data_IF_099423642903
#
_entry.id   IF_099423642903
#
_cell.length_a   1.000
_cell.length_b   1.000
_cell.length_c   1.000
_cell.angle_alpha   90.00
_cell.angle_beta   90.00
_cell.angle_gamma   90.00
#
_symmetry.space_group_name_H-M   'P 1'
#
loop_
_entity.id
_entity.type
_entity.pdbx_description
1 polymer ?
#
# COMPACT_ATOMS: atom_id res chain seq x y z
N UNK A 1 -4.95 -11.65 15.10
CA UNK A 1 -5.32 -12.35 13.75
C UNK A 1 -5.90 -11.87 12.50
N UNK A 2 -6.77 -11.02 12.34
CA UNK A 2 -7.00 -10.57 11.26
C UNK A 2 -6.27 -9.62 10.76
N UNK A 3 -5.76 -8.52 11.40
CA UNK A 3 -4.40 -7.56 10.73
C UNK A 3 -3.30 -8.51 10.26
N UNK A 4 -3.05 -9.24 10.66
CA UNK A 4 -2.08 -10.02 9.61
C UNK A 4 -2.06 -10.88 8.54
N UNK A 5 -4.21 -10.85 8.38
CA UNK A 5 -4.77 -11.65 7.15
C UNK A 5 -4.74 -10.69 5.92
N UNK A 6 -5.15 -9.02 6.90
CA UNK A 6 -5.16 -7.80 5.75
C UNK A 6 -3.65 -7.98 5.50
N UNK A 7 -2.80 -7.93 6.04
CA UNK A 7 -1.65 -7.26 5.14
C UNK A 7 -1.01 -8.48 4.05
N UNK A 8 -1.12 -9.39 4.29
CA UNK A 8 -1.12 -10.91 3.32
C UNK A 8 -1.65 -10.16 2.44
N UNK A 9 -3.12 -10.02 2.18
CA UNK A 9 -3.97 -10.06 1.06
C UNK A 9 -3.78 -8.66 0.57
N UNK A 10 -3.02 -7.15 1.08
CA UNK A 10 -2.73 -6.49 0.52
C UNK A 10 -1.39 -6.89 0.06
N UNK A 11 -1.04 -7.29 0.72
CA UNK A 11 0.78 -7.67 -0.11
C UNK A 11 0.26 -8.26 -1.60
N UNK A 12 -0.89 -9.32 -1.80
CA UNK A 12 -1.37 -10.48 -2.43
C UNK A 12 -1.33 -9.78 -3.41
N UNK A 13 -2.23 -8.58 -3.40
CA UNK A 13 -2.62 -7.63 -4.56
C UNK A 13 -1.48 -6.52 -5.01
N UNK A 14 -1.53 -6.17 -4.11
CA UNK A 14 0.06 -4.79 -4.50
C UNK A 14 1.10 -5.49 -5.18
N UNK A 15 1.42 -6.16 -4.74
CA UNK A 15 2.92 -6.94 -5.64
C UNK A 15 2.42 -7.01 -7.17
N UNK A 16 1.69 -7.96 -7.45
CA UNK A 16 1.46 -8.40 -8.97
C UNK A 16 1.00 -6.74 -9.70
N UNK A 17 0.47 -6.38 -9.01
CA UNK A 17 0.24 -4.49 -9.73
C UNK A 17 1.58 -3.81 -10.02
N UNK A 18 2.28 -3.79 -8.67
CA UNK A 18 3.02 -3.08 -8.76
C UNK A 18 4.40 -3.61 -9.92
N UNK A 19 4.19 -5.13 -9.75
CA UNK A 19 5.39 -5.67 -10.65
C UNK A 19 4.57 -5.22 -12.07
N UNK A 20 3.29 -5.13 -12.58
CA UNK A 20 2.75 -4.77 -13.77
C UNK A 20 3.21 -3.47 -14.37
N UNK A 21 3.25 -2.18 -13.60
CA UNK A 21 3.17 -1.23 -13.76
C UNK A 21 4.63 -0.72 -13.83
N UNK A 22 5.13 -1.35 -13.02
CA UNK A 22 6.75 -1.16 -12.67
C UNK A 22 7.73 -2.09 -12.92
N UNK A 23 7.21 -2.83 -14.26
CA UNK A 23 7.94 -3.55 -14.91
C UNK A 23 9.09 -4.09 -15.38
N UNK A 24 9.61 -2.20 -15.60
CA UNK A 24 11.05 -1.77 -16.17
C UNK A 24 11.95 -1.92 -15.29
N UNK A 25 11.85 -2.00 -13.59
CA UNK A 25 12.52 -1.75 -12.65
C UNK A 25 12.79 -3.20 -11.91
N UNK A 26 13.92 -3.53 -11.28
CA UNK A 26 14.33 -4.85 -11.29
C UNK A 26 13.04 -5.18 -9.89
N UNK A 27 12.64 -6.57 -10.08
CA UNK A 27 11.59 -6.89 -9.38
C UNK A 27 12.05 -7.26 -7.82
N UNK A 28 12.96 -7.20 -7.76
CA UNK A 28 13.53 -7.48 -6.32
C UNK A 28 13.12 -6.07 -5.68
N UNK A 29 13.36 -4.99 -6.44
CA UNK A 29 13.37 -3.64 -5.88
C UNK A 29 11.56 -3.26 -5.40
N UNK A 30 10.91 -3.91 -6.04
CA UNK A 30 9.44 -3.70 -6.11
C UNK A 30 9.00 -4.71 -5.41
N UNK A 31 9.37 -5.68 -5.11
CA UNK A 31 8.81 -5.91 -4.03
C UNK A 31 9.17 -6.16 -2.58
N UNK A 32 11.23 -5.22 -2.28
CA UNK A 32 11.25 -5.21 -1.39
C UNK A 32 10.25 -3.48 -0.97
N UNK A 33 9.91 -2.88 -1.70
CA UNK A 33 8.93 -1.85 -1.62
C UNK A 33 8.31 -1.92 -1.00
N UNK A 34 7.41 -2.92 -1.91
CA UNK A 34 5.70 -3.86 -1.38
C UNK A 34 5.48 -4.00 -0.16
N UNK A 35 6.89 -4.69 -0.06
CA UNK A 35 6.71 -5.46 1.70
C UNK A 35 7.20 -4.52 2.59
N UNK A 36 7.96 -3.21 2.13
CA UNK A 36 8.52 -2.89 3.12
C UNK A 36 7.39 -1.73 3.60
N UNK A 37 6.94 -1.11 2.72
CA UNK A 37 5.77 0.23 2.62
C UNK A 37 5.17 -0.29 3.59
N UNK A 38 4.21 -1.79 3.28
CA UNK A 38 2.86 -2.34 4.34
C UNK A 38 3.94 -2.85 5.51
N UNK A 39 4.74 -3.59 5.71
CA UNK A 39 5.08 -3.86 7.02
C UNK A 39 5.34 -2.72 7.84
N UNK A 40 5.16 -1.17 7.68
CA UNK A 40 5.28 -0.08 8.48
C UNK A 40 3.93 0.66 8.42
N UNK A 41 3.42 0.59 7.25
CA UNK A 41 1.94 1.24 7.07
C UNK A 41 1.14 0.65 7.89
N UNK A 42 1.28 -0.84 7.89
CA UNK A 42 -0.17 -1.73 8.29
C UNK A 42 -0.43 -1.50 9.96
N UNK A 43 0.56 -1.74 10.78
CA UNK A 43 0.72 -1.75 12.22
C UNK A 43 0.50 -0.15 12.48
N UNK A 44 0.83 0.83 11.69
CA UNK A 44 0.37 2.32 12.43
C UNK A 44 -1.18 2.22 11.81
N UNK A 45 -1.83 2.17 11.24
CA UNK A 45 -2.81 1.89 10.30
C UNK A 45 -3.62 1.42 11.50
N UNK A 46 -3.43 0.06 12.15
CA UNK A 46 -4.02 -0.58 13.05
C UNK A 46 -3.89 0.12 14.41
N UNK A 47 -3.36 1.11 14.22
CA UNK A 47 -3.05 1.57 15.90
C UNK A 47 -3.85 2.80 15.90
N UNK A 48 -3.82 3.68 15.02
CA UNK A 48 -4.86 4.39 14.96
C UNK A 48 -6.06 4.50 14.58
N UNK A 49 -6.14 3.46 14.40
CA UNK A 49 -8.39 2.81 14.09
C UNK A 49 -8.57 2.54 15.48
N UNK A 50 -7.62 1.98 16.02
CA UNK A 50 -8.11 1.29 16.83
C UNK A 50 -7.99 1.79 18.41
N UNK A 51 -6.89 2.34 18.70
CA UNK A 51 -6.89 2.80 19.85
C UNK A 51 -6.69 4.55 20.14
N UNK A 52 -6.37 4.76 18.64
CA UNK A 52 -6.46 6.60 18.44
C UNK A 52 -8.05 6.61 18.10
N UNK A 53 -8.90 5.75 17.73
CA UNK A 53 -10.55 6.10 17.47
C UNK A 53 -10.18 6.99 15.98
N UNK A 54 -8.96 7.09 15.16
CA UNK A 54 -8.69 7.77 13.88
C UNK A 54 -10.23 7.16 12.92
N UNK A 55 -10.66 8.43 12.55
CA UNK A 55 -12.04 7.79 11.29
C UNK A 55 -10.93 7.28 10.05
N UNK A 56 -11.60 6.03 9.93
CA UNK A 56 -11.00 5.18 8.84
C UNK A 56 -10.57 5.60 7.29
N UNK A 57 -11.72 6.33 7.06
CA UNK A 57 -11.11 6.93 5.50
C UNK A 57 -9.94 8.07 5.93
N UNK A 58 -9.82 8.49 6.99
CA UNK A 58 -8.59 9.52 6.92
C UNK A 58 -7.15 8.30 7.48
N UNK A 59 -7.33 7.61 7.70
CA UNK A 59 -5.92 6.51 8.25
C UNK A 59 -5.79 6.34 6.77
N UNK A 60 -6.87 5.35 5.97
CA UNK A 60 -6.46 5.29 4.77
C UNK A 60 -5.75 5.85 3.81
N UNK A 61 -6.68 7.58 3.91
CA UNK A 61 -5.89 8.50 2.88
C UNK A 61 -4.07 8.95 3.68
N UNK A 62 -3.56 8.49 4.97
CA UNK A 62 -2.48 8.93 5.30
C UNK A 62 -1.78 7.68 4.60
N UNK A 63 -1.89 6.21 4.54
CA UNK A 63 -1.44 5.05 3.84
C UNK A 63 -1.46 5.41 2.13
N UNK A 64 -2.09 6.06 1.77
CA UNK A 64 -2.44 6.03 0.82
C UNK A 64 -1.09 6.78 -0.12
N UNK A 65 -0.96 8.23 0.85
CA UNK A 65 -0.21 9.50 0.67
C UNK A 65 1.01 8.85 0.92
N UNK A 66 1.23 8.22 1.99
CA UNK A 66 2.40 7.37 2.72
C UNK A 66 3.28 7.08 1.49
N UNK A 67 2.41 5.86 1.09
CA UNK A 67 2.80 4.39 -0.02
C UNK A 67 2.97 5.17 -1.57
N UNK A 68 2.54 6.29 -1.69
CA UNK A 68 2.53 7.13 -2.85
C UNK A 68 4.06 7.52 -2.29
N UNK A 69 4.11 7.93 -1.61
CA UNK A 69 5.17 8.99 -1.60
C UNK A 69 6.66 8.17 -1.72
N UNK A 70 6.28 7.25 -1.17
CA UNK A 70 7.30 6.02 -0.90
C UNK A 70 8.24 5.90 -2.42
N UNK A 71 7.00 5.37 -2.86
CA UNK A 71 6.87 4.92 -4.32
C UNK A 71 7.42 5.44 -5.43
N UNK A 72 7.28 6.84 -5.24
CA UNK A 72 8.08 7.72 -5.63
C UNK A 72 9.23 8.55 -5.45
N UNK A 73 9.71 8.38 -4.36
CA UNK A 73 11.07 8.60 -4.11
C UNK A 73 11.53 7.74 -4.50
N UNK A 74 11.46 6.28 -4.48
CA UNK A 74 12.05 5.27 -5.06
C UNK A 74 12.56 4.96 -6.36
N UNK A 75 11.51 5.33 -7.12
CA UNK A 75 11.41 5.10 -9.02
C UNK A 75 11.24 6.63 -9.12
N UNK A 76 12.31 7.09 -9.46
CA UNK A 76 12.77 8.30 -9.35
C UNK A 76 11.95 8.92 -11.33
N UNK A 77 13.15 7.64 -11.74
CA UNK A 77 12.23 7.62 -13.29
C UNK A 77 11.14 7.39 -13.81
N UNK A 78 9.97 7.47 -13.03
CA UNK A 78 8.96 7.00 -13.36
C UNK A 78 7.84 7.62 -12.15
N UNK A 79 8.26 8.71 -11.31
CA UNK A 79 7.61 8.83 -10.34
C UNK A 79 5.93 9.38 -10.66
N UNK A 80 5.56 9.44 -11.50
CA UNK A 80 4.10 9.78 -11.44
C UNK A 80 3.38 8.65 -11.56
N UNK A 81 4.09 7.07 -12.02
CA UNK A 81 3.45 6.25 -12.62
C UNK A 81 3.66 5.41 -11.07
N UNK A 82 4.48 5.68 -10.17
CA UNK A 82 4.99 4.70 -9.25
C UNK A 82 3.75 5.57 -7.96
N UNK A 83 3.51 7.18 -8.40
CA UNK A 83 2.35 7.65 -7.30
C UNK A 83 0.97 7.11 -8.06
N UNK A 84 0.77 6.68 -9.19
CA UNK A 84 -0.58 6.37 -9.49
C UNK A 84 -0.30 5.34 -9.51
N UNK A 85 0.22 4.05 -9.12
CA UNK A 85 0.08 2.41 -8.75
C UNK A 85 0.04 2.74 -7.41
N UNK A 86 0.52 3.55 -6.46
CA UNK A 86 0.44 3.43 -5.06
C UNK A 86 -0.80 3.76 -4.46
N UNK A 87 -1.45 5.32 -5.74
CA UNK A 87 -3.46 5.45 -5.05
C UNK A 87 -4.05 4.32 -5.88
N UNK A 88 -3.53 3.74 -7.29
CA UNK A 88 -4.38 2.55 -7.58
C UNK A 88 -4.88 1.51 -7.03
N UNK A 89 -3.63 0.83 -6.19
CA UNK A 89 -3.05 -0.75 -5.50
C UNK A 89 -4.66 -0.35 -4.34
N UNK A 90 -4.21 0.80 -3.88
CA UNK A 90 -4.29 0.96 -2.16
C UNK A 90 -5.77 1.34 -1.91
N UNK A 91 -6.83 2.03 -3.18
CA UNK A 91 -8.17 2.33 -3.66
C UNK A 91 -8.41 0.37 -4.10
N UNK A 92 -8.03 -0.35 -4.68
CA UNK A 92 -8.23 -1.92 -5.29
C UNK A 92 -8.66 -2.43 -3.58
N UNK A 93 -7.56 -2.29 -2.99
CA UNK A 93 -7.53 -2.84 -1.08
C UNK A 93 -8.27 -1.73 -0.39
N UNK A 94 -8.70 -0.93 -0.40
CA UNK A 94 -9.80 -0.73 0.06
C UNK A 94 -10.99 -1.00 -0.14
N UNK A 95 -11.16 -1.03 -1.55
CA UNK A 95 -13.05 -1.07 -2.09
C UNK A 95 -12.97 -2.97 -1.45
N UNK A 96 -11.85 -4.21 -2.01
CA UNK A 96 -11.69 -5.04 -1.56
C UNK A 96 -12.07 -5.17 0.10
N UNK A 97 -11.16 -4.59 0.86
CA UNK A 97 -11.78 -4.47 2.09
C UNK A 97 -13.01 -4.03 2.62
N UNK A 98 -13.85 -3.25 2.30
CA UNK A 98 -15.15 -2.50 2.51
C UNK A 98 -16.16 -3.79 1.78
N UNK A 99 -15.50 -4.63 0.95
CA UNK A 99 -16.62 -5.64 0.38
C UNK A 99 -16.82 -6.69 1.29
N UNK A 100 -15.67 -6.64 1.60
CA UNK A 100 -15.21 -8.89 2.35
C UNK A 100 -15.61 -8.69 4.22
N UNK A 101 -15.66 -7.33 4.46
CA UNK A 101 -15.47 -6.92 5.89
C UNK A 101 -15.84 -5.94 6.04
#
# INVERSE_FOLDING_TARGET
>A
MEEVRFLILTIAIELPIALILLRKDDWRRVALVVFGSNMVSHPIVWQMIFFQHINWFLAETGVIAFESLVYGLIFKGRRNLAIFTGISVNIVTAAIGYIFF
#
